data_IF_354054236880
#
_entry.id   IF_354054236880
#
_cell.length_a   1.000
_cell.length_b   1.000
_cell.length_c   1.000
_cell.angle_alpha   90.00
_cell.angle_beta   90.00
_cell.angle_gamma   90.00
#
_symmetry.space_group_name_H-M   'P 1'
#
loop_
_entity.id
_entity.type
_entity.pdbx_description
1 polymer ?
#
# COMPACT_ATOMS: atom_id res chain seq x y z
N UNK A 1 11.05 -5.22 -19.10
CA UNK A 1 11.84 -4.62 -17.59
C UNK A 1 10.48 -4.88 -16.73
N UNK A 2 10.52 -5.39 -15.68
CA UNK A 2 9.67 -6.18 -14.70
C UNK A 2 9.07 -4.18 -14.37
N UNK A 3 7.95 -4.15 -13.92
CA UNK A 3 7.49 -2.92 -13.07
C UNK A 3 7.75 -3.31 -11.32
N UNK A 4 8.40 -2.23 -10.89
CA UNK A 4 8.43 -2.09 -9.59
C UNK A 4 7.63 -0.48 -8.92
N UNK A 5 7.15 -1.16 -8.00
CA UNK A 5 6.36 -0.69 -6.80
C UNK A 5 7.03 -0.69 -5.25
N UNK A 6 7.27 0.95 -4.52
CA UNK A 6 7.71 1.24 -3.80
C UNK A 6 6.69 0.72 -2.80
N UNK A 7 7.12 0.42 -0.93
CA UNK A 7 6.01 0.59 0.28
C UNK A 7 6.71 1.43 0.91
N UNK A 8 5.86 2.20 1.60
CA UNK A 8 6.39 3.39 2.81
C UNK A 8 5.52 3.21 3.70
N UNK A 9 5.79 3.07 5.32
CA UNK A 9 5.23 3.33 6.62
C UNK A 9 4.90 4.56 7.18
N UNK A 10 4.45 5.01 7.43
CA UNK A 10 3.94 6.73 7.87
C UNK A 10 4.82 6.66 9.43
N UNK A 11 4.27 5.06 10.45
CA UNK A 11 4.65 5.19 11.71
C UNK A 11 5.08 6.13 12.71
N UNK A 12 5.54 6.54 13.18
CA UNK A 12 5.62 7.96 14.19
C UNK A 12 6.58 9.00 13.51
N UNK A 13 6.71 8.59 12.52
CA UNK A 13 7.80 10.10 11.29
C UNK A 13 7.24 11.46 11.64
N UNK A 14 8.19 12.18 11.30
CA UNK A 14 7.83 13.64 10.96
C UNK A 14 7.30 13.94 9.66
N UNK A 15 6.39 14.44 9.06
CA UNK A 15 6.14 14.92 7.57
C UNK A 15 7.73 14.86 6.85
N UNK A 16 8.60 15.59 7.47
CA UNK A 16 9.64 15.98 6.90
C UNK A 16 10.63 14.72 6.51
N UNK A 17 10.47 13.27 7.54
CA UNK A 17 11.62 12.03 7.57
C UNK A 17 10.89 11.04 6.71
N UNK A 18 9.23 11.22 6.43
CA UNK A 18 8.44 10.82 5.34
C UNK A 18 8.66 10.90 3.89
N UNK A 19 8.69 12.62 4.26
CA UNK A 19 9.19 13.50 2.38
C UNK A 19 10.61 12.80 2.00
N UNK A 20 11.63 13.19 3.03
CA UNK A 20 13.11 12.36 2.49
C UNK A 20 13.01 10.77 2.07
N UNK A 21 12.19 10.00 2.98
CA UNK A 21 12.29 8.58 2.51
C UNK A 21 11.54 8.56 0.95
N UNK A 22 10.32 8.94 0.80
CA UNK A 22 9.69 9.20 -0.76
C UNK A 22 10.97 9.66 -1.80
N UNK A 23 10.81 10.70 -1.49
CA UNK A 23 11.90 11.68 -2.48
C UNK A 23 13.54 10.87 -2.76
N UNK A 24 13.91 10.50 -1.97
CA UNK A 24 15.12 9.32 -2.04
C UNK A 24 14.48 8.02 -2.83
N UNK A 25 13.43 7.88 -3.02
CA UNK A 25 13.40 6.54 -4.43
C UNK A 25 12.44 7.04 -5.37
N UNK A 26 12.53 8.74 -5.66
CA UNK A 26 11.66 9.64 -6.61
C UNK A 26 10.35 8.97 -6.43
N UNK A 27 9.91 9.06 -5.55
CA UNK A 27 8.17 8.57 -5.13
C UNK A 27 7.43 9.92 -6.38
N UNK A 28 6.63 9.61 -7.12
CA UNK A 28 5.46 10.79 -8.10
C UNK A 28 4.42 10.37 -7.33
N UNK A 29 4.05 9.63 -6.43
CA UNK A 29 2.40 9.29 -6.66
C UNK A 29 2.54 8.48 -5.26
N UNK A 30 1.77 8.90 -4.49
CA UNK A 30 1.64 8.10 -3.06
C UNK A 30 -0.18 7.22 -2.98
N UNK A 31 -0.04 6.42 -3.15
CA UNK A 31 -1.38 4.95 -3.21
C UNK A 31 -1.39 4.67 -1.18
N UNK A 32 -2.69 5.34 -0.86
CA UNK A 32 -2.70 5.65 0.43
C UNK A 32 -4.08 4.17 0.64
N UNK A 33 -2.75 2.87 1.36
CA UNK A 33 -3.72 1.37 1.16
C UNK A 33 -4.36 1.42 2.60
N UNK A 34 -4.24 2.31 3.37
CA UNK A 34 -4.69 1.80 4.84
C UNK A 34 -6.52 1.81 5.20
N UNK A 35 -7.17 0.89 5.90
CA UNK A 35 -8.35 0.82 5.75
C UNK A 35 -9.13 2.24 6.71
N UNK A 36 -7.89 2.64 7.64
CA UNK A 36 -8.55 3.64 8.25
C UNK A 36 -7.35 4.91 8.10
N UNK A 37 -7.61 6.27 6.92
CA UNK A 37 -6.56 6.63 6.94
C UNK A 37 -6.30 7.80 7.81
N UNK A 38 -6.50 7.66 9.10
CA UNK A 38 -5.93 8.77 10.30
C UNK A 38 -5.25 8.19 11.41
N UNK A 39 -4.02 9.09 11.58
CA UNK A 39 -3.41 8.69 12.81
C UNK A 39 -3.15 9.76 13.52
N UNK A 40 -3.55 8.92 15.04
CA UNK A 40 -3.15 10.36 16.25
C UNK A 40 -1.37 10.61 16.34
N UNK A 41 -0.88 9.33 15.72
CA UNK A 41 0.63 9.57 15.51
C UNK A 41 1.46 10.37 14.99
N UNK A 42 1.06 10.38 13.86
CA UNK A 42 1.63 10.88 12.37
C UNK A 42 -0.07 12.29 11.79
N UNK A 43 -0.62 12.78 12.64
CA UNK A 43 -1.72 13.66 11.89
C UNK A 43 -1.45 14.47 10.87
N UNK A 44 -0.07 14.75 10.40
CA UNK A 44 -0.22 15.20 8.79
C UNK A 44 -0.47 14.25 8.22
N UNK A 45 -0.59 12.65 7.75
CA UNK A 45 -0.54 11.59 7.35
C UNK A 45 -1.89 11.82 6.86
N UNK A 46 -2.75 11.89 7.88
CA UNK A 46 -4.17 11.63 7.46
C UNK A 46 -4.79 12.38 6.46
N UNK A 47 -5.67 11.54 5.61
CA UNK A 47 -6.47 12.12 4.42
C UNK A 47 -7.05 13.18 3.76
N UNK A 48 -7.42 13.69 4.85
CA UNK A 48 -7.80 15.50 5.06
C UNK A 48 -6.24 16.09 4.51
N UNK A 49 -5.17 15.96 5.00
CA UNK A 49 -4.16 16.60 4.92
C UNK A 49 -3.07 16.43 3.69
N UNK A 50 -2.96 15.20 3.86
CA UNK A 50 -1.43 14.57 3.39
C UNK A 50 -1.99 15.29 1.76
N UNK A 51 -2.76 14.87 1.40
CA UNK A 51 -2.64 15.07 -0.43
C UNK A 51 -2.28 16.83 -0.42
N UNK A 52 -2.49 18.01 0.34
CA UNK A 52 -1.96 18.86 0.21
C UNK A 52 -0.55 19.21 0.51
N UNK A 53 0.04 18.49 1.59
CA UNK A 53 1.15 18.76 1.82
C UNK A 53 2.20 17.92 1.06
N UNK A 54 1.91 16.95 -0.07
CA UNK A 54 2.34 16.34 -0.55
C UNK A 54 2.42 17.47 -2.64
N UNK A 55 1.35 18.24 -2.48
CA UNK A 55 0.96 18.97 -3.72
C UNK A 55 2.77 19.87 -3.94
N UNK A 56 3.03 20.65 -3.03
CA UNK A 56 4.34 21.77 -3.48
C UNK A 56 5.34 20.49 -4.28
N UNK A 57 5.62 19.28 -3.46
CA UNK A 57 6.57 18.55 -4.05
C UNK A 57 6.32 17.48 -5.41
N UNK A 58 5.21 17.53 -5.52
CA UNK A 58 4.56 17.43 -7.09
C UNK A 58 4.73 16.33 -7.31
N UNK A 59 3.73 15.50 -6.10
CA UNK A 59 3.23 14.17 -5.35
C UNK A 59 2.11 13.84 -5.51
N UNK A 60 1.37 13.01 -6.42
CA UNK A 60 0.19 12.97 -6.09
C UNK A 60 -0.52 11.91 -5.15
N UNK A 61 -1.43 12.03 -4.67
CA UNK A 61 -1.91 10.83 -3.26
C UNK A 61 -3.35 10.20 -4.21
N UNK A 62 -3.58 9.13 -3.41
CA UNK A 62 -4.98 8.56 -4.25
C UNK A 62 -5.07 7.47 -3.22
N UNK A 63 -6.06 7.90 -2.44
CA UNK A 63 -6.98 6.80 -1.38
C UNK A 63 -7.08 5.19 -2.42
N UNK A 64 -7.24 4.62 -1.84
CA UNK A 64 -7.63 3.24 -2.33
C UNK A 64 -7.85 2.23 -0.95
N UNK A 65 -7.60 2.38 0.12
CA UNK A 65 -7.97 2.01 1.53
C UNK A 65 -9.19 1.61 1.49
N UNK A 66 -9.87 1.99 1.16
CA UNK A 66 -11.62 1.09 1.04
C UNK A 66 -11.49 -0.15 -0.03
N UNK A 67 -10.67 -0.23 -0.97
CA UNK A 67 -10.36 -1.22 -2.00
C UNK A 67 -9.63 -2.51 -1.60
N UNK A 68 -8.23 -1.80 -1.22
CA UNK A 68 -7.53 -2.94 -1.15
C UNK A 68 -7.54 -2.75 0.49
N UNK A 69 -8.11 -2.27 1.34
CA UNK A 69 -7.86 -2.81 2.96
C UNK A 69 -8.86 -4.05 3.39
N UNK A 70 -8.48 -5.07 4.56
CA UNK A 70 -8.83 -6.10 4.71
C UNK A 70 -10.51 -5.93 5.70
N UNK A 71 -10.58 -4.83 5.86
CA UNK A 71 -11.96 -4.38 6.50
C UNK A 71 -13.43 -4.57 5.81
N UNK A 72 -14.22 -5.35 6.51
CA UNK A 72 -15.40 -5.26 5.99
C UNK A 72 -16.03 -4.00 5.88
N UNK A 73 -16.79 -3.36 5.13
CA UNK A 73 -17.73 -2.30 4.88
C UNK A 73 -19.13 -2.46 4.97
N UNK A 74 -20.03 -1.62 5.30
CA UNK A 74 -21.70 -1.44 5.55
C UNK A 74 -21.88 -2.00 3.97
N UNK A 75 -21.03 -1.53 3.13
CA UNK A 75 -21.80 -1.47 1.64
C UNK A 75 -21.17 -2.54 0.91
N UNK A 76 -20.49 -3.74 1.26
CA UNK A 76 -20.13 -4.89 0.95
C UNK A 76 -21.13 -5.87 0.59
N UNK A 77 -22.80 -6.03 1.74
CA UNK A 77 -23.57 -6.58 1.26
C UNK A 77 -24.65 -6.35 0.20
N UNK A 78 -24.34 -4.98 -0.08
CA UNK A 78 -25.14 -4.30 -1.04
C UNK A 78 -24.40 -4.87 -2.12
N UNK A 79 -23.04 -4.82 -2.15
CA UNK A 79 -22.79 -5.01 -3.23
C UNK A 79 -22.53 -6.55 -3.96
N UNK A 80 -23.05 -7.41 -3.29
CA UNK A 80 -22.91 -8.62 -3.09
C UNK A 80 -23.94 -9.31 -3.85
N UNK A 81 -25.44 -8.23 -3.24
CA UNK A 81 -26.61 -7.98 -3.90
C UNK A 81 -26.99 -8.29 -5.64
N UNK A 82 -25.83 -7.20 -5.77
CA UNK A 82 -25.77 -6.58 -7.16
C UNK A 82 -24.60 -7.46 -8.17
N UNK A 83 -24.60 -9.11 -7.41
CA UNK A 83 -23.32 -9.89 -8.16
C UNK A 83 -22.08 -9.02 -8.13
N UNK A 84 -21.27 -8.30 -6.79
CA UNK A 84 -20.08 -7.86 -7.01
C UNK A 84 -19.75 -8.39 -5.61
N UNK A 85 -18.41 -8.92 -5.49
CA UNK A 85 -18.06 -9.70 -4.26
C UNK A 85 -16.47 -8.71 -3.87
N UNK A 86 -16.34 -8.63 -2.58
CA UNK A 86 -15.13 -7.93 -2.09
C UNK A 86 -13.51 -8.38 -3.16
N UNK A 87 -13.72 -9.63 -3.70
CA UNK A 87 -12.45 -10.15 -4.48
C UNK A 87 -12.45 -9.28 -4.95
N UNK A 88 -13.63 -9.27 -6.20
CA UNK A 88 -13.96 -8.30 -7.54
C UNK A 88 -13.73 -6.62 -7.36
N UNK A 89 -13.42 -6.44 -5.73
CA UNK A 89 -13.23 -4.83 -5.61
C UNK A 89 -11.76 -4.43 -6.03
N UNK A 90 -11.04 -6.11 -5.06
CA UNK A 90 -9.87 -6.01 -4.72
C UNK A 90 -9.06 -5.86 -5.74
N UNK A 91 -9.33 -6.82 -6.87
CA UNK A 91 -8.75 -6.97 -8.10
C UNK A 91 -8.89 -5.80 -9.16
N UNK A 92 -9.93 -5.12 -9.44
CA UNK A 92 -9.91 -4.16 -10.03
C UNK A 92 -8.80 -3.12 -9.20
N UNK A 93 -8.94 -3.19 -8.19
CA UNK A 93 -7.68 -2.06 -7.48
C UNK A 93 -6.34 -1.95 -7.85
N UNK A 94 -6.01 -3.90 -7.87
CA UNK A 94 -5.00 -3.77 -8.28
C UNK A 94 -4.61 -3.32 -9.73
N UNK A 95 -5.61 -4.14 -10.58
CA UNK A 95 -5.43 -3.28 -12.07
C UNK A 95 -5.45 -1.92 -12.15
N UNK A 96 -6.14 -1.23 -10.99
CA UNK A 96 -5.69 0.11 -11.11
C UNK A 96 -4.12 0.71 -10.73
N UNK A 97 -3.67 -0.43 -9.79
CA UNK A 97 -2.27 -0.29 -9.35
C UNK A 97 -1.31 -0.51 -10.44
N UNK A 98 -1.52 -1.46 -11.27
CA UNK A 98 -0.62 -2.06 -12.74
C UNK A 98 -0.86 -0.54 -13.37
N UNK A 99 -2.01 -0.43 -13.40
CA UNK A 99 -2.58 0.58 -14.99
C UNK A 99 -1.14 2.18 -14.30
N UNK A 100 -1.46 2.36 -13.21
CA UNK A 100 -0.59 3.65 -12.81
C UNK A 100 0.72 3.57 -12.73
N UNK A 101 1.42 2.40 -12.30
CA UNK A 101 2.57 2.23 -12.43
C UNK A 101 3.37 1.85 -13.74
N UNK A 102 2.47 2.53 -14.67
CA UNK A 102 3.25 2.35 -15.85
C UNK A 102 3.46 3.86 -16.08
N UNK A 103 3.22 5.01 -15.53
CA UNK A 103 3.00 6.36 -15.85
C UNK A 103 3.91 6.97 -14.60
N UNK A 104 3.85 6.62 -13.41
CA UNK A 104 4.37 7.32 -11.99
C UNK A 104 4.64 6.22 -11.48
N UNK A 105 5.76 6.33 -10.76
CA UNK A 105 6.73 6.29 -9.53
C UNK A 105 5.21 5.83 -8.31
N UNK A 106 5.22 4.90 -7.69
CA UNK A 106 4.24 4.46 -6.83
C UNK A 106 5.08 4.09 -5.93
N UNK A 107 4.88 4.37 -4.22
CA UNK A 107 4.58 4.17 -3.16
C UNK A 107 3.70 3.53 -2.39
N UNK A 108 3.06 2.63 -2.01
CA UNK A 108 1.58 2.08 -1.21
C UNK A 108 2.11 2.80 -0.33
N UNK A 109 1.29 3.73 0.86
CA UNK A 109 1.50 4.25 1.78
C UNK A 109 0.17 2.62 3.01
N UNK A 110 1.09 2.90 4.45
CA UNK A 110 0.66 1.78 5.08
C UNK A 110 1.00 2.67 6.72
N UNK A 111 0.17 2.18 7.57
CA UNK A 111 0.60 2.47 9.25
C UNK A 111 2.23 2.30 9.49
N UNK A 112 2.37 0.79 9.23
CA UNK A 112 3.47 0.25 9.92
C UNK A 112 4.69 0.23 8.98
N UNK A 113 6.18 0.77 9.90
CA UNK A 113 7.21 0.94 9.46
C UNK A 113 7.62 -0.56 9.11
N UNK A 114 7.90 -1.42 9.73
CA UNK A 114 8.27 -2.56 9.40
C UNK A 114 7.23 -3.62 9.02
N UNK A 115 7.42 -4.22 7.20
CA UNK A 115 6.92 -4.84 6.60
C UNK A 115 5.83 -5.79 6.92
N UNK A 116 7.19 -6.38 8.02
CA UNK A 116 6.79 -7.51 8.75
C UNK A 116 5.27 -7.95 9.89
N UNK A 117 5.25 -6.51 9.95
CA UNK A 117 3.55 -6.12 11.18
C UNK A 117 2.83 -5.58 9.72
N UNK A 118 2.58 -5.57 9.02
CA UNK A 118 1.78 -5.48 8.14
C UNK A 118 0.91 -6.18 7.33
N UNK A 119 0.21 -6.60 7.92
CA UNK A 119 -0.84 -7.94 6.91
C UNK A 119 -1.47 -7.46 5.51
N UNK A 120 -1.85 -6.60 5.65
CA UNK A 120 -2.59 -5.69 4.36
C UNK A 120 -1.55 -5.34 3.60
N UNK A 121 -0.15 -5.40 3.42
CA UNK A 121 0.89 -4.68 2.89
C UNK A 121 0.99 -6.09 2.34
N UNK A 122 1.86 -6.71 3.43
CA UNK A 122 1.53 -8.16 3.08
C UNK A 122 0.81 -9.20 1.48
N UNK A 123 -0.23 -8.51 1.76
CA UNK A 123 -1.11 -9.27 0.98
C UNK A 123 -1.20 -8.82 -0.21
N UNK A 124 -0.98 -7.77 -0.35
CA UNK A 124 -0.53 -6.86 -1.73
C UNK A 124 0.23 -6.72 -2.46
N UNK A 125 1.35 -7.26 -1.83
CA UNK A 125 2.67 -7.09 -1.91
C UNK A 125 2.55 -8.55 -2.59
N UNK A 126 2.23 -9.96 -2.40
CA UNK A 126 1.83 -11.15 -2.81
C UNK A 126 1.36 -11.06 -3.82
N UNK A 127 0.36 -10.42 -3.84
CA UNK A 127 -0.64 -10.26 -5.13
C UNK A 127 0.02 -9.36 -6.27
N UNK A 128 0.71 -8.23 -6.11
CA UNK A 128 1.72 -7.82 -6.79
C UNK A 128 2.52 -8.49 -7.48
N UNK A 129 3.44 -9.08 -6.72
CA UNK A 129 4.03 -10.37 -6.49
C UNK A 129 4.43 -11.27 -7.88
N UNK A 130 3.08 -11.97 -7.62
CA UNK A 130 1.81 -12.74 -8.28
C UNK A 130 2.24 -12.54 -10.12
N UNK A 131 2.08 -11.17 -9.79
CA UNK A 131 1.30 -10.42 -11.16
C UNK A 131 2.95 -10.08 -11.98
N UNK A 132 4.20 -10.11 -11.33
CA UNK A 132 5.06 -10.17 -11.61
C UNK A 132 5.84 -8.56 -11.72
N UNK A 133 5.48 -8.02 -10.51
CA UNK A 133 6.31 -6.89 -10.23
C UNK A 133 7.38 -6.65 -8.85
N UNK A 134 7.95 -6.27 -9.05
CA UNK A 134 9.28 -6.20 -7.99
C UNK A 134 8.59 -5.38 -6.99
N UNK A 135 8.13 -5.45 -6.02
CA UNK A 135 8.22 -4.83 -4.76
C UNK A 135 9.07 -4.19 -3.98
N UNK A 136 9.30 -2.96 -3.99
CA UNK A 136 10.47 -2.69 -2.80
C UNK A 136 10.03 -1.97 -1.59
N UNK A 137 10.42 -2.39 -0.28
CA UNK A 137 9.81 -2.26 1.03
C UNK A 137 10.67 -0.71 1.49
N UNK A 138 10.66 0.67 1.61
CA UNK A 138 11.38 1.52 1.66
C UNK A 138 11.39 1.07 3.44
N UNK A 139 12.40 0.77 4.26
CA UNK A 139 12.41 0.71 5.64
C UNK A 139 12.43 2.57 6.40
N UNK A 140 12.53 2.32 7.59
CA UNK A 140 12.47 3.66 8.28
C UNK A 140 13.97 4.51 8.45
N UNK A 141 14.83 3.73 8.08
CA UNK A 141 16.21 3.95 7.59
C UNK A 141 16.82 4.62 6.78
N UNK A 142 15.72 4.27 5.72
CA UNK A 142 16.20 4.92 4.51
C UNK A 142 16.56 3.46 3.76
N UNK A 143 16.98 2.28 4.31
CA UNK A 143 16.97 1.25 2.76
C UNK A 143 15.88 0.27 2.66
N UNK A 144 16.19 -0.23 1.78
CA UNK A 144 15.19 -0.85 0.70
C UNK A 144 15.02 -2.49 1.06
N UNK A 145 13.72 -2.95 1.10
CA UNK A 145 13.95 -4.76 1.05
C UNK A 145 13.14 -5.12 0.20
N UNK A 146 13.71 -5.91 -0.32
CA UNK A 146 12.63 -6.71 -1.76
C UNK A 146 11.85 -7.47 -1.14
N UNK A 147 10.18 -7.28 -1.19
CA UNK A 147 9.44 -8.54 -1.04
C UNK A 147 9.19 -9.63 -1.26
N UNK A 148 9.40 -10.33 -0.21
CA UNK A 148 9.54 -12.00 -0.53
C UNK A 148 8.22 -12.48 -1.05
N UNK A 149 8.34 -13.78 -1.95
CA UNK A 149 7.41 -14.94 -2.04
C UNK A 149 6.86 -15.71 -0.28
N UNK A 150 5.76 -15.35 0.57
CA UNK A 150 5.50 -16.02 1.00
C UNK A 150 4.91 -17.27 1.21
N UNK A 151 5.15 -18.50 2.12
CA UNK A 151 5.28 -20.12 1.68
C UNK A 151 3.62 -19.66 2.62
N UNK A 152 2.83 -20.71 1.69
CA UNK A 152 0.89 -21.20 2.31
C UNK A 152 1.58 -21.99 3.37
N UNK A 153 1.20 -21.95 4.55
CA UNK A 153 1.35 -22.67 6.14
C UNK A 153 0.22 -23.92 5.63
N UNK A 154 -0.08 -23.94 4.70
CA UNK A 154 -1.55 -25.28 4.50
C UNK A 154 -0.36 -26.36 3.95
N UNK A 155 0.33 -25.69 3.56
CA UNK A 155 1.67 -26.79 2.70
C UNK A 155 2.53 -27.21 3.32
N UNK A 156 2.93 -27.45 4.65
CA UNK A 156 3.45 -28.06 5.77
C UNK A 156 3.13 -29.25 6.32
N UNK A 157 2.97 -30.12 5.82
CA UNK A 157 2.25 -31.49 6.22
C UNK A 157 3.31 -32.10 7.99
N UNK A 158 2.99 -32.03 8.92
CA UNK A 158 3.62 -32.35 10.11
C UNK A 158 3.88 -30.76 11.35
N UNK A 159 3.04 -29.66 10.98
CA UNK A 159 2.91 -28.57 11.85
C UNK A 159 1.54 -28.56 12.90
N UNK A 160 0.96 -30.00 12.46
CA UNK A 160 -0.65 -30.04 13.17
C UNK A 160 -0.52 -31.53 13.86
#
# INVERSE_FOLDING_TARGET
MPQTIFTVGHSNHSFLKFLQLIQANNITHIIDIRSIPYSRNAPWSNKSRLPEMLKPFHIRYTYLGHKLGGKKRPVDDILRQQGVTPQDIYDDAIQILLQLSLRDNLSLLCSESDPANCHRQHVVAQTLIDSGVIVLHILKDGSLKEAWKEEELTDQPGLF
#
